data_IF_139639095118
#
_entry.id   IF_139639095118
#
_cell.length_a   1.000
_cell.length_b   1.000
_cell.length_c   1.000
_cell.angle_alpha   90.00
_cell.angle_beta   90.00
_cell.angle_gamma   90.00
#
_symmetry.space_group_name_H-M   'P 1'
#
loop_
_entity.id
_entity.type
_entity.pdbx_description
1 polymer ?
#
# COMPACT_ATOMS: atom_id res chain seq x y z
N UNK A 1 -2.90 -18.14 1.02
CA UNK A 1 -3.12 -16.43 0.87
C UNK A 1 -3.15 -15.61 -0.54
N UNK A 2 -4.04 -14.92 -0.60
CA UNK A 2 -4.36 -14.51 -1.56
C UNK A 2 -3.30 -13.21 -2.64
N UNK A 3 -3.19 -13.04 -4.34
CA UNK A 3 -2.55 -12.65 -4.55
C UNK A 3 -3.41 -11.82 -5.31
N UNK A 4 -3.46 -10.70 -5.99
CA UNK A 4 -4.31 -9.97 -6.25
C UNK A 4 -3.43 -8.72 -7.37
N UNK A 5 -3.35 -8.67 -8.89
CA UNK A 5 -2.86 -8.11 -9.45
C UNK A 5 -3.23 -6.62 -9.90
N UNK A 6 -2.79 -5.80 -9.69
CA UNK A 6 -3.41 -4.13 -9.75
C UNK A 6 -2.43 -2.93 -9.96
N UNK A 7 -3.03 -2.59 -11.14
CA UNK A 7 -2.04 -1.52 -12.07
C UNK A 7 -2.52 -0.05 -11.30
N UNK A 8 -1.31 0.72 -10.79
CA UNK A 8 -1.71 1.72 -10.32
C UNK A 8 -1.19 2.79 -11.00
N UNK A 9 -1.57 4.29 -11.39
CA UNK A 9 -1.08 5.26 -11.91
C UNK A 9 -0.07 5.30 -11.39
N UNK A 10 0.85 6.11 -12.36
CA UNK A 10 2.31 6.49 -11.95
C UNK A 10 2.22 7.36 -11.08
N UNK A 11 1.73 8.62 -10.61
CA UNK A 11 1.80 9.60 -10.16
C UNK A 11 1.41 9.05 -8.53
N UNK A 12 0.14 7.97 -8.32
CA UNK A 12 -0.15 7.27 -6.97
C UNK A 12 0.45 6.39 -6.84
N UNK A 13 1.52 5.78 -7.35
CA UNK A 13 2.43 4.79 -7.29
C UNK A 13 3.82 5.27 -6.16
N UNK A 14 4.19 6.10 -7.21
CA UNK A 14 5.13 7.72 -6.62
C UNK A 14 4.68 7.56 -4.75
N UNK A 15 3.78 8.27 -4.63
CA UNK A 15 3.30 9.04 -3.61
C UNK A 15 3.24 7.72 -2.82
N UNK A 16 2.54 6.79 -3.11
CA UNK A 16 2.70 5.57 -2.62
C UNK A 16 3.98 5.11 -1.94
N UNK A 17 4.83 5.23 -2.39
CA UNK A 17 6.31 4.67 -2.11
C UNK A 17 7.03 5.41 -1.24
N UNK A 18 6.59 7.00 -1.37
CA UNK A 18 7.42 8.15 -0.60
C UNK A 18 6.56 8.08 0.95
N UNK A 19 5.37 7.55 0.58
CA UNK A 19 4.77 7.54 2.16
C UNK A 19 4.88 6.43 2.89
N UNK A 20 5.42 4.97 2.10
CA UNK A 20 5.67 4.15 2.89
C UNK A 20 7.44 3.98 3.10
N UNK A 21 7.93 4.81 2.85
CA UNK A 21 9.35 5.42 3.10
C UNK A 21 9.57 5.82 4.44
N UNK A 22 8.76 6.60 4.79
CA UNK A 22 8.58 8.47 5.47
C UNK A 22 7.63 7.28 7.10
N UNK A 23 6.65 6.38 6.49
CA UNK A 23 5.77 5.75 7.80
C UNK A 23 6.93 4.94 8.47
N UNK A 24 7.30 3.48 7.44
CA UNK A 24 8.24 2.37 7.90
C UNK A 24 9.65 2.18 7.47
N UNK A 25 10.12 3.39 6.83
CA UNK A 25 11.12 3.65 6.41
C UNK A 25 11.85 2.70 5.23
N UNK A 26 11.04 2.29 4.28
CA UNK A 26 11.12 2.07 3.29
C UNK A 26 12.07 0.43 2.94
N UNK A 27 11.88 0.03 4.11
CA UNK A 27 12.91 -1.23 4.16
C UNK A 27 11.50 -2.77 3.09
N UNK A 28 12.60 -3.94 3.15
CA UNK A 28 11.75 -4.68 1.91
C UNK A 28 10.67 -5.05 2.69
N UNK A 29 9.61 -5.66 1.78
CA UNK A 29 8.53 -5.69 2.53
C UNK A 29 7.42 -4.95 2.94
N UNK A 30 7.76 -3.39 3.35
CA UNK A 30 7.15 -2.60 3.85
C UNK A 30 5.86 -2.05 2.88
N UNK A 31 6.27 -1.94 1.54
CA UNK A 31 5.30 -1.55 0.96
C UNK A 31 4.21 -2.46 0.48
N UNK A 32 4.26 -3.95 0.80
CA UNK A 32 3.20 -4.65 0.88
C UNK A 32 2.49 -4.50 2.64
N UNK A 33 3.25 -4.32 3.21
CA UNK A 33 2.68 -3.84 4.79
C UNK A 33 1.81 -2.63 4.33
N UNK A 34 2.22 -1.65 3.96
CA UNK A 34 1.31 -0.37 3.71
C UNK A 34 -0.14 -0.65 3.05
N UNK A 35 -0.06 -1.55 1.76
CA UNK A 35 -0.94 -1.66 0.53
C UNK A 35 -2.00 -2.01 1.44
N UNK A 36 -0.98 -3.54 2.27
CA UNK A 36 -2.33 -4.73 3.26
C UNK A 36 -3.10 -3.31 3.98
N UNK A 37 -2.30 -2.55 4.75
CA UNK A 37 -2.62 -1.47 5.83
C UNK A 37 -4.12 -0.80 4.76
N UNK A 38 -3.52 -0.21 4.16
CA UNK A 38 -5.15 0.50 3.07
C UNK A 38 -5.90 0.10 2.90
N UNK A 39 -5.86 -1.31 2.69
CA UNK A 39 -7.05 -2.05 1.76
C UNK A 39 -7.52 -2.51 3.13
N UNK A 40 -7.22 -2.50 4.33
CA UNK A 40 -8.13 -3.19 5.14
C UNK A 40 -9.00 -1.61 5.56
N UNK A 41 -8.17 -0.73 5.33
CA UNK A 41 -8.67 0.40 6.18
C UNK A 41 -10.02 0.80 5.35
N UNK A 42 -9.55 0.50 4.07
CA UNK A 42 -10.72 0.63 3.10
C UNK A 42 -12.09 0.10 2.84
N UNK A 43 -11.68 -1.05 3.23
CA UNK A 43 -13.04 -2.54 3.30
C UNK A 43 -13.60 -2.19 4.66
N UNK A 44 -13.05 -1.49 5.55
CA UNK A 44 -13.65 -1.73 7.38
C UNK A 44 -14.43 -0.42 6.85
N UNK A 45 -14.12 0.61 6.21
CA UNK A 45 -14.86 1.62 6.40
C UNK A 45 -16.09 1.47 5.27
N UNK A 46 -15.87 0.57 4.20
CA UNK A 46 -17.12 0.25 3.51
C UNK A 46 -18.31 -0.64 4.59
N UNK A 47 -18.09 -0.86 5.11
CA UNK A 47 -18.87 -1.87 6.07
C UNK A 47 -20.24 -0.92 6.76
#
# INVERSE_FOLDING_TARGET
>A
MGRIGVDLPDELEKRLRLKTIETFGGRKGDLSRAVEEAIETWVENMD
#
